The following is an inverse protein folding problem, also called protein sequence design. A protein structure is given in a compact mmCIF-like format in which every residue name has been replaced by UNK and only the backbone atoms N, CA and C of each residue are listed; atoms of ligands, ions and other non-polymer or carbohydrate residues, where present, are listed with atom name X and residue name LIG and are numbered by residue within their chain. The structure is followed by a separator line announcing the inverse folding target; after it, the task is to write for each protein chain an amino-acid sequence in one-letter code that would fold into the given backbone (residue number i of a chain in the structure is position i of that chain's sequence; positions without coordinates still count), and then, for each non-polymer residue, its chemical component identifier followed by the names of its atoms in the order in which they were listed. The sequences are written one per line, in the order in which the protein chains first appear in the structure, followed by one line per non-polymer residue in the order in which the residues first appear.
data_IF_098766802731
#
_entry.id   IF_098766802731
#
_cell.length_a   1.000
_cell.length_b   1.000
_cell.length_c   1.000
_cell.angle_alpha   90.00
_cell.angle_beta   90.00
_cell.angle_gamma   90.00
#
_symmetry.space_group_name_H-M   'P 1'
#
loop_
_entity.id
_entity.type
_entity.pdbx_description
1 polymer ?
#
# COMPACT_ATOMS: atom_id res chain seq x y z
N UNK A 1 28.94 29.46 19.44
CA UNK A 1 27.85 30.71 19.45
C UNK A 1 26.87 30.08 20.63
N UNK A 2 26.26 30.67 21.14
CA UNK A 2 25.45 30.59 22.32
C UNK A 2 24.00 31.00 21.60
N UNK A 3 22.99 29.77 21.15
CA UNK A 3 21.67 30.49 20.29
C UNK A 3 20.76 30.96 21.15
N UNK A 4 19.77 31.58 20.58
CA UNK A 4 18.96 31.94 20.67
C UNK A 4 17.42 30.79 21.19
N UNK A 5 16.76 31.61 22.63
CA UNK A 5 15.70 30.60 22.65
C UNK A 5 14.93 30.30 21.39
N UNK A 6 14.88 28.85 21.35
CA UNK A 6 13.96 28.20 20.10
C UNK A 6 14.72 27.57 19.15
N UNK A 7 16.30 28.44 18.83
CA UNK A 7 17.39 27.47 18.02
C UNK A 7 18.25 26.74 18.46
N UNK A 8 19.04 25.84 17.70
CA UNK A 8 19.95 24.47 18.55
C UNK A 8 20.87 24.41 17.26
N UNK A 9 22.30 23.77 17.75
CA UNK A 9 23.30 23.10 16.75
C UNK A 9 24.37 24.19 16.82
N UNK A 10 25.71 23.73 16.23
CA UNK A 10 27.27 24.61 16.04
C UNK A 10 26.92 26.14 15.63
N UNK A 11 25.90 25.89 14.26
CA UNK A 11 25.54 27.26 13.87
C UNK A 11 24.26 27.72 14.19
N UNK A 12 23.25 27.16 14.99
CA UNK A 12 22.00 27.53 15.64
C UNK A 12 21.12 28.17 14.38
N UNK A 13 21.14 27.02 13.44
CA UNK A 13 20.55 27.24 12.14
C UNK A 13 19.56 26.28 12.19
N UNK A 14 19.14 25.10 13.49
CA UNK A 14 18.37 23.67 13.56
C UNK A 14 17.54 24.05 14.34
N UNK A 15 16.28 23.46 14.41
CA UNK A 15 14.96 23.46 14.83
C UNK A 15 15.15 22.54 16.05
N UNK A 16 14.68 23.05 17.20
CA UNK A 16 13.89 21.81 18.40
C UNK A 16 13.31 20.69 17.88
N UNK A 17 13.66 19.49 18.36
CA UNK A 17 12.93 18.44 17.94
C UNK A 17 11.16 18.73 18.23
N UNK A 18 10.41 18.39 16.92
CA UNK A 18 9.07 18.84 16.77
C UNK A 18 8.86 20.03 16.37
N UNK A 19 9.55 20.75 16.08
CA UNK A 19 9.30 21.96 15.25
C UNK A 19 10.16 21.99 13.87
N UNK A 20 9.77 23.00 13.07
CA UNK A 20 10.20 23.22 11.33
C UNK A 20 9.70 24.60 11.17
N UNK A 21 10.32 24.71 9.81
CA UNK A 21 10.58 26.41 9.50
C UNK A 21 11.55 27.30 9.76
N UNK A 22 11.49 28.52 9.40
CA UNK A 22 12.33 29.41 9.45
C UNK A 22 12.63 30.31 11.10
N UNK A 23 11.28 30.07 11.22
CA UNK A 23 10.98 30.26 13.04
C UNK A 23 10.64 29.58 13.73
N UNK A 24 11.40 28.61 13.35
CA UNK A 24 11.37 26.68 14.44
C UNK A 24 9.73 27.25 15.27
N UNK A 25 8.56 27.64 14.13
CA UNK A 25 7.11 27.88 15.03
C UNK A 25 6.06 26.64 14.62
N UNK A 26 6.31 26.41 13.50
CA UNK A 26 5.61 24.86 12.99
C UNK A 26 6.00 23.99 14.11
N UNK A 27 4.86 23.36 14.74
CA UNK A 27 4.79 22.46 15.14
C UNK A 27 4.38 21.13 13.95
N UNK A 28 5.50 20.06 14.41
CA UNK A 28 5.51 18.90 13.39
C UNK A 28 6.19 17.97 13.48
N UNK A 29 6.06 16.78 14.04
CA UNK A 29 6.56 15.43 14.69
C UNK A 29 6.60 14.61 13.80
N UNK A 30 7.85 14.06 12.91
CA UNK A 30 7.93 12.62 12.70
C UNK A 30 7.43 11.65 13.14
N UNK A 31 7.32 11.07 14.47
CA UNK A 31 6.35 10.34 14.89
C UNK A 31 4.51 10.57 15.42
N UNK A 32 4.74 11.91 15.81
CA UNK A 32 2.97 11.57 15.55
C UNK A 32 2.21 12.25 14.82
N UNK A 33 2.82 13.33 14.23
CA UNK A 33 2.22 13.76 12.69
C UNK A 33 1.84 12.97 11.66
N UNK A 34 3.64 12.52 11.39
CA UNK A 34 3.58 11.30 10.28
C UNK A 34 3.37 9.99 10.42
N UNK A 35 3.00 9.59 11.98
CA UNK A 35 3.04 8.32 12.15
C UNK A 35 4.20 7.05 12.67
N UNK A 36 5.45 7.95 12.33
CA UNK A 36 6.93 7.37 12.42
C UNK A 36 6.65 6.76 10.63
N UNK A 37 6.24 7.01 9.64
CA UNK A 37 6.52 6.52 8.62
C UNK A 37 6.59 7.93 7.45
N UNK A 38 7.63 9.05 8.04
CA UNK A 38 7.84 10.29 6.87
C UNK A 38 8.59 11.15 7.97
N UNK A 39 9.03 12.15 7.44
CA UNK A 39 9.53 13.54 8.05
C UNK A 39 8.62 14.59 7.54
N UNK A 40 8.94 15.41 8.72
CA UNK A 40 7.99 16.91 8.44
C UNK A 40 9.07 17.75 7.17
N UNK A 41 8.86 18.31 5.99
CA UNK A 41 9.29 19.46 5.52
C UNK A 41 9.28 21.10 6.13
N UNK A 42 9.79 21.43 5.71
CA UNK A 42 10.04 22.72 6.12
C UNK A 42 8.72 23.87 6.32
N UNK A 43 7.62 23.44 5.63
CA UNK A 43 6.28 24.07 5.68
C UNK A 43 5.17 22.92 7.09
N UNK A 44 5.93 22.17 7.17
CA UNK A 44 5.09 20.96 8.11
C UNK A 44 3.99 19.98 7.40
N UNK A 45 4.18 19.60 6.06
CA UNK A 45 4.02 18.86 6.10
C UNK A 45 4.60 17.26 5.89
N UNK A 46 4.27 16.37 5.75
CA UNK A 46 4.89 14.97 5.75
C UNK A 46 5.34 14.62 4.60
N UNK A 47 6.25 14.59 4.43
CA UNK A 47 7.15 13.89 3.08
C UNK A 47 7.11 12.57 3.41
N UNK A 48 6.50 11.51 3.44
CA UNK A 48 6.14 10.37 3.36
C UNK A 48 7.31 9.34 3.23
N UNK A 49 7.61 8.15 3.78
CA UNK A 49 8.13 7.14 3.10
C UNK A 49 8.42 6.33 2.23
N UNK A 50 8.94 5.57 1.63
CA UNK A 50 8.70 4.62 0.39
C UNK A 50 7.62 3.80 0.69
N UNK A 51 5.94 3.84 0.13
CA UNK A 51 5.27 2.54 0.27
C UNK A 51 4.66 3.56 1.28
N UNK A 52 4.52 4.57 1.91
CA UNK A 52 3.42 5.32 2.77
C UNK A 52 2.64 6.34 1.48
N UNK A 53 1.49 6.84 2.59
CA UNK A 53 1.09 8.22 1.57
C UNK A 53 -0.11 8.84 2.71
N UNK A 54 -0.95 9.63 1.78
CA UNK A 54 -1.60 10.42 3.25
C UNK A 54 -1.22 11.28 3.89
N UNK A 55 -1.86 12.94 4.08
CA UNK A 55 -1.24 13.63 4.89
C UNK A 55 -0.09 13.55 5.83
N UNK A 56 -0.72 12.80 6.94
CA UNK A 56 0.10 11.79 7.97
C UNK A 56 0.80 10.72 7.91
N UNK A 57 1.12 10.21 6.34
CA UNK A 57 1.56 8.66 5.83
C UNK A 57 0.36 7.81 6.79
N UNK A 58 -0.67 7.94 6.43
CA UNK A 58 -1.74 6.82 7.44
C UNK A 58 -1.94 6.19 6.51
N UNK A 59 -1.70 6.14 4.84
CA UNK A 59 -2.35 4.46 4.42
C UNK A 59 -0.41 4.16 3.63
N UNK A 60 -0.90 3.11 2.64
CA UNK A 60 -0.38 2.16 2.55
C UNK A 60 -0.44 3.19 0.63
N UNK A 61 1.17 3.61 -0.12
CA UNK A 61 0.63 4.40 -1.31
C UNK A 61 0.38 2.90 -1.93
N UNK A 62 -0.15 3.66 -3.35
CA UNK A 62 -1.54 3.14 -4.04
C UNK A 62 -0.45 1.51 -4.92
N UNK A 63 0.72 1.61 -5.11
CA UNK A 63 1.52 0.51 -6.01
C UNK A 63 1.46 -0.50 -5.34
N UNK A 64 1.04 -1.04 -4.35
CA UNK A 64 1.40 -2.26 -3.96
C UNK A 64 -0.01 -2.45 -2.28
N UNK A 65 -0.29 -3.38 -2.30
CA UNK A 65 -1.42 -3.88 -1.59
C UNK A 65 -0.17 -4.65 -0.22
N UNK A 66 0.08 -4.42 0.82
CA UNK A 66 1.10 -4.77 1.90
C UNK A 66 2.44 -4.35 1.60
N UNK A 67 2.67 -3.23 1.00
CA UNK A 67 4.15 -2.45 0.71
C UNK A 67 4.15 -1.90 1.98
N UNK A 68 3.26 -1.60 3.17
CA UNK A 68 3.49 -1.42 4.70
C UNK A 68 4.83 -2.28 5.32
N UNK A 69 4.77 -3.46 5.13
CA UNK A 69 5.50 -4.36 5.44
C UNK A 69 6.68 -4.91 4.35
N UNK A 70 7.61 -4.96 4.91
CA UNK A 70 9.11 -5.53 3.48
C UNK A 70 8.46 -7.15 3.53
N UNK A 71 7.65 -8.18 4.06
CA UNK A 71 7.82 -9.48 3.99
C UNK A 71 5.99 -9.74 2.87
N UNK A 72 5.10 -8.91 2.49
CA UNK A 72 4.00 -9.64 1.67
C UNK A 72 3.44 -8.55 0.92
N UNK A 73 4.17 -8.32 0.05
CA UNK A 73 3.21 -7.39 -0.93
C UNK A 73 2.87 -8.28 -1.81
N UNK A 74 1.06 -7.38 -1.69
CA UNK A 74 0.24 -8.28 -2.76
C UNK A 74 0.06 -7.43 -3.89
N UNK A 75 0.38 -8.28 -5.17
CA UNK A 75 0.67 -7.88 -6.60
C UNK A 75 -0.48 -8.33 -7.39
N UNK A 76 -1.26 -7.81 -8.50
CA UNK A 76 -2.01 -8.56 -9.25
C UNK A 76 -1.48 -9.80 -10.19
N UNK A 77 -0.19 -9.98 -10.40
CA UNK A 77 0.74 -10.39 -11.10
C UNK A 77 1.25 -11.72 -10.38
N UNK A 78 1.68 -11.52 -8.98
CA UNK A 78 2.42 -12.34 -8.52
C UNK A 78 1.55 -13.13 -7.75
N UNK A 79 0.64 -12.21 -6.79
CA UNK A 79 -0.48 -12.90 -5.94
C UNK A 79 -2.02 -13.46 -6.35
N UNK A 80 -2.35 -12.56 -7.28
CA UNK A 80 -3.78 -12.55 -8.19
C UNK A 80 -3.25 -13.26 -9.45
N UNK A 81 -2.55 -14.16 -9.42
CA UNK A 81 -2.06 -14.79 -10.69
C UNK A 81 -2.67 -14.05 -12.34
N UNK A 82 -2.42 -12.71 -12.17
CA UNK A 82 -2.98 -11.62 -13.08
C UNK A 82 -4.31 -11.99 -13.41
N UNK A 83 -4.98 -12.64 -12.60
CA UNK A 83 -6.46 -12.69 -12.80
C UNK A 83 -7.49 -11.93 -11.80
N UNK A 84 -6.54 -10.87 -11.24
CA UNK A 84 -7.67 -9.57 -10.39
C UNK A 84 -6.43 -9.23 -9.81
N UNK A 85 -7.37 -8.14 -8.87
CA UNK A 85 -6.40 -7.21 -8.02
C UNK A 85 -6.91 -7.37 -6.53
N UNK A 86 -5.85 -6.69 -5.72
CA UNK A 86 -5.72 -6.98 -4.01
C UNK A 86 -6.91 -6.22 -3.55
N UNK A 87 -7.40 -6.49 -2.72
CA UNK A 87 -8.44 -5.75 -1.60
C UNK A 87 -7.36 -5.90 -0.75
N UNK A 88 -8.14 -4.48 0.21
CA UNK A 88 -7.20 -3.51 1.29
C UNK A 88 -7.30 -4.45 2.47
N UNK A 89 -7.33 -5.88 2.78
CA UNK A 89 -6.71 -6.74 3.52
C UNK A 89 -6.06 -7.61 2.84
N UNK A 90 -5.66 -7.82 1.63
CA UNK A 90 -4.75 -8.81 1.22
C UNK A 90 -5.18 -10.02 0.49
N UNK A 91 -6.17 -10.56 0.94
CA UNK A 91 -7.32 -10.90 -0.60
C UNK A 91 -7.25 -10.45 -2.02
N UNK A 92 -7.13 -11.48 -2.79
CA UNK A 92 -7.53 -11.53 -4.22
C UNK A 92 -8.82 -10.95 -4.32
N UNK A 93 -9.35 -9.93 -4.95
CA UNK A 93 -10.58 -9.73 -5.53
C UNK A 93 -10.66 -10.34 -7.10
N UNK A 94 -10.66 -11.42 -7.90
CA UNK A 94 -11.05 -12.13 -9.17
C UNK A 94 -11.24 -11.33 -9.71
N UNK A 95 -11.19 -11.24 -10.90
CA UNK A 95 -11.70 -10.94 -12.18
C UNK A 95 -12.77 -11.90 -12.75
N UNK A 96 -13.66 -11.38 -13.60
CA UNK A 96 -14.82 -12.47 -14.41
C UNK A 96 -14.24 -13.99 -14.58
N UNK A 97 -14.88 -15.04 -14.04
CA UNK A 97 -14.37 -16.35 -14.52
C UNK A 97 -13.54 -16.48 -13.68
N UNK A 98 -12.73 -16.19 -13.02
CA UNK A 98 -11.31 -16.69 -11.73
C UNK A 98 -11.84 -16.68 -10.20
N UNK A 99 -11.64 -17.58 -9.49
CA UNK A 99 -11.63 -17.51 -8.09
C UNK A 99 -10.63 -18.58 -7.38
N UNK A 100 -10.84 -19.10 -6.17
CA UNK A 100 -9.78 -19.07 -5.38
C UNK A 100 -8.73 -18.00 -4.88
N UNK A 101 -7.98 -18.05 -3.38
CA UNK A 101 -7.28 -17.14 -2.83
C UNK A 101 -6.26 -16.38 -3.76
N UNK A 102 -5.80 -17.08 -4.52
CA UNK A 102 -4.76 -16.11 -5.61
C UNK A 102 -5.74 -16.17 -7.63
N UNK A 103 -6.86 -16.19 -7.36
CA UNK A 103 -7.46 -16.41 -8.94
C UNK A 103 -6.78 -16.88 -10.05
N UNK A 104 -6.35 -17.95 -9.19
CA UNK A 104 -5.80 -18.81 -10.05
C UNK A 104 -6.60 -20.15 -10.71
N UNK A 105 -7.79 -20.45 -10.32
CA UNK A 105 -8.64 -21.06 -10.59
C UNK A 105 -9.72 -20.92 -11.18
N UNK A 106 -10.68 -21.62 -12.40
CA UNK A 106 -11.62 -21.07 -13.23
C UNK A 106 -12.37 -21.38 -12.41
N UNK A 107 -13.68 -20.30 -12.62
CA UNK A 107 -14.93 -20.55 -11.55
C UNK A 107 -15.52 -21.57 -12.05
N UNK A 108 -16.72 -21.86 -11.21
CA UNK A 108 -17.61 -23.01 -11.91
C UNK A 108 -17.99 -22.78 -12.90
N UNK A 109 -18.18 -23.79 -14.27
CA UNK A 109 -18.49 -24.20 -15.78
C UNK A 109 -17.75 -23.63 -16.15
N UNK A 110 -16.58 -23.06 -16.02
CA UNK A 110 -14.78 -22.32 -16.94
C UNK A 110 -14.41 -23.43 -17.00
N UNK A 111 -13.37 -23.30 -18.66
CA UNK A 111 -12.33 -24.15 -18.50
C UNK A 111 -11.18 -23.26 -19.95
N UNK A 112 -10.14 -23.97 -20.12
CA UNK A 112 -9.26 -23.47 -20.90
C UNK A 112 -8.68 -22.42 -20.35
N UNK A 113 -7.64 -22.07 -21.48
CA UNK A 113 -6.26 -20.88 -20.80
C UNK A 113 -7.45 -19.60 -20.70
N UNK A 114 -7.08 -18.80 -19.64
CA UNK A 114 -8.01 -17.65 -19.48
C UNK A 114 -9.50 -17.71 -18.98
N UNK A 115 -9.79 -19.27 -18.43
CA UNK A 115 -10.78 -19.19 -18.33
C UNK A 115 -12.78 -19.07 -18.73
N UNK A 116 -12.33 -18.84 -20.28
CA UNK A 116 -13.29 -18.04 -21.27
C UNK A 116 -13.95 -19.19 -21.92
N UNK A 117 -13.67 -21.09 -21.70
CA UNK A 117 -14.57 -22.08 -22.38
C UNK A 117 -15.23 -22.60 -21.27
N UNK A 118 -16.94 -22.00 -21.68
CA UNK A 118 -17.75 -22.71 -20.62
C UNK A 118 -18.31 -24.44 -20.87
N UNK A 119 -17.92 -24.95 -19.77
CA UNK A 119 -17.80 -26.24 -20.24
C UNK A 119 -18.96 -26.96 -20.39
N UNK A 120 -19.22 -27.26 -21.29
CA UNK A 120 -20.81 -28.06 -21.56
C UNK A 120 -21.20 -29.96 -20.41
N UNK A 121 -22.10 -29.13 -19.52
CA UNK A 121 -22.06 -30.31 -18.29
C UNK A 121 -22.71 -31.65 -18.79
N UNK A 122 -22.88 -31.80 -20.07
CA UNK A 122 -23.30 -33.15 -20.59
C UNK A 122 -22.02 -33.90 -21.41
N UNK A 123 -21.22 -32.48 -21.98
CA UNK A 123 -19.99 -33.10 -23.01
C UNK A 123 -18.53 -33.36 -22.40
N UNK A 124 -18.56 -32.36 -21.14
CA UNK A 124 -16.91 -32.03 -21.24
C UNK A 124 -16.40 -32.76 -19.40
N UNK A 125 -17.79 -32.42 -18.84
CA UNK A 125 -17.71 -32.87 -17.15
C UNK A 125 -18.22 -34.21 -17.17
N UNK A 126 -17.98 -35.10 -17.87
CA UNK A 126 -18.21 -37.00 -17.60
C UNK A 126 -19.90 -37.06 -16.95
N UNK A 127 -20.86 -36.10 -17.09
CA UNK A 127 -22.05 -36.02 -17.07
C UNK A 127 -22.41 -35.98 -15.65
N UNK A 128 -21.25 -35.52 -14.71
CA UNK A 128 -21.55 -35.43 -13.19
C UNK A 128 -21.12 -33.73 -12.86
N UNK A 129 -20.98 -32.73 -14.13
CA UNK A 129 -20.41 -31.41 -13.39
C UNK A 129 -21.57 -30.55 -13.06
N UNK A 130 -21.64 -29.16 -12.79
CA UNK A 130 -22.89 -28.57 -12.14
C UNK A 130 -22.73 -27.90 -13.84
#
# INVERSE_FOLDING_TARGET
CECFEGFVGEHCNVCPAGLVGEGCDIQCSPDTDCNSRGRCDDLGQCECDPSFGGASCEFCAADGYGACSEEEVCTAEDTCSGNGHCASDGSCVCDEGFEGDSCAICADGLEGPGCEVACDPLADCGGNGK
#
